data_IF_348230134456
#
_entry.id   IF_348230134456
#
_cell.length_a   1.000
_cell.length_b   1.000
_cell.length_c   1.000
_cell.angle_alpha   90.00
_cell.angle_beta   90.00
_cell.angle_gamma   90.00
#
_symmetry.space_group_name_H-M   'P 1'
#
loop_
_entity.id
_entity.type
_entity.pdbx_description
1 polymer ?
#
# COMPACT_ATOMS: atom_id res chain seq x y z
N UNK A 1 -5.77 13.64 -2.60
CA UNK A 1 -5.93 12.63 -1.31
C UNK A 1 -5.39 11.52 -1.80
N UNK A 2 -5.81 10.36 -2.68
CA UNK A 2 -5.51 8.91 -3.29
C UNK A 2 -4.11 8.84 -3.30
N UNK A 3 -3.39 9.76 -3.95
CA UNK A 3 -2.30 9.71 -4.25
C UNK A 3 -1.02 10.14 -3.12
N UNK A 4 -1.42 10.72 -2.04
CA UNK A 4 -0.88 10.91 -0.52
C UNK A 4 -0.96 9.69 -0.03
N UNK A 5 -1.96 8.88 -0.14
CA UNK A 5 -2.18 7.37 0.75
C UNK A 5 -1.33 6.48 0.07
N UNK A 6 -1.50 6.66 -1.15
CA UNK A 6 -0.68 5.64 -2.15
C UNK A 6 0.96 5.92 -2.14
N UNK A 7 1.60 6.88 -1.86
CA UNK A 7 2.81 7.17 -1.57
C UNK A 7 2.98 7.09 -0.15
N UNK A 8 2.57 7.22 1.12
CA UNK A 8 2.65 6.78 2.25
C UNK A 8 2.72 5.37 2.47
N UNK A 9 1.50 4.76 1.85
CA UNK A 9 1.37 2.85 2.06
C UNK A 9 2.90 2.62 1.13
N UNK A 10 2.94 3.01 -0.01
CA UNK A 10 4.31 2.85 -0.12
C UNK A 10 5.58 2.96 0.41
N UNK A 11 5.60 3.79 1.17
CA UNK A 11 6.96 4.16 1.76
C UNK A 11 6.60 3.59 2.85
N UNK A 12 5.90 2.93 3.34
CA UNK A 12 5.21 2.12 4.71
C UNK A 12 5.87 0.81 4.36
N UNK A 13 5.30 0.48 3.09
CA UNK A 13 5.88 -1.12 2.68
C UNK A 13 7.02 -1.16 2.40
N UNK A 14 7.96 -0.30 1.56
CA UNK A 14 9.75 -0.90 1.49
C UNK A 14 10.27 -0.53 3.19
N UNK A 15 9.74 0.50 3.65
CA UNK A 15 10.49 0.09 5.44
C UNK A 15 10.00 -1.13 6.05
N UNK A 16 8.95 -2.38 5.54
CA UNK A 16 9.32 -3.32 5.70
C UNK A 16 10.19 -4.77 5.47
N UNK A 17 10.63 -4.03 3.98
CA UNK A 17 11.69 -4.86 3.58
C UNK A 17 13.53 -4.36 3.83
N UNK A 18 14.10 -5.31 3.78
CA UNK A 18 15.16 -4.86 4.17
C UNK A 18 15.86 -4.52 3.21
N UNK A 19 15.53 -5.00 1.84
CA UNK A 19 15.69 -4.41 0.36
C UNK A 19 14.67 -4.21 -0.45
N UNK A 20 14.37 -3.52 -0.94
CA UNK A 20 14.02 -3.68 -2.41
C UNK A 20 14.15 -2.72 -3.82
N UNK A 21 14.46 -3.03 -4.28
CA UNK A 21 14.93 -2.51 -5.99
C UNK A 21 13.35 -1.31 -6.15
N UNK A 22 12.27 -1.75 -6.99
CA UNK A 22 11.11 -1.19 -7.68
C UNK A 22 10.55 -1.85 -6.30
N UNK A 23 9.53 -1.02 -6.57
CA UNK A 23 7.80 -0.97 -5.85
C UNK A 23 7.16 -0.33 -6.55
N UNK A 24 6.11 -0.74 -6.93
CA UNK A 24 4.63 0.57 -7.34
C UNK A 24 3.46 -0.61 -6.64
N UNK A 25 2.39 0.55 -6.07
CA UNK A 25 1.42 0.26 -5.55
C UNK A 25 0.60 1.13 -6.37
N UNK A 26 -0.92 0.70 -6.46
CA UNK A 26 -2.41 1.02 -6.97
C UNK A 26 -2.84 1.02 -5.81
N UNK A 27 -3.81 1.92 -5.87
CA UNK A 27 -4.98 2.16 -5.26
C UNK A 27 -6.24 2.04 -6.19
N UNK A 28 -7.26 1.50 -5.70
CA UNK A 28 -8.30 0.79 -6.64
C UNK A 28 -9.73 1.57 -5.74
N UNK A 29 -10.03 2.49 -6.58
CA UNK A 29 -11.51 2.90 -6.45
C UNK A 29 -11.30 4.41 -6.21
N UNK A 30 -12.61 5.39 -5.35
CA UNK A 30 -12.55 6.59 -6.07
C UNK A 30 -12.47 7.61 -4.25
N UNK A 31 -11.75 8.63 -4.60
CA UNK A 31 -11.92 9.64 -3.42
C UNK A 31 -13.28 9.66 -2.56
N UNK A 32 -14.30 9.43 -3.32
CA UNK A 32 -15.40 9.40 -2.83
C UNK A 32 -15.29 8.39 -1.81
N UNK A 33 -15.46 7.17 -1.92
CA UNK A 33 -15.20 5.61 -1.36
C UNK A 33 -14.45 5.70 -0.29
N UNK A 34 -13.28 6.37 -0.49
CA UNK A 34 -12.42 6.51 0.44
C UNK A 34 -12.97 7.64 1.81
N UNK A 35 -13.62 8.93 0.92
CA UNK A 35 -14.07 9.59 2.09
C UNK A 35 -15.12 9.01 2.98
N UNK A 36 -15.84 7.97 2.48
CA UNK A 36 -17.01 7.25 3.26
C UNK A 36 -16.48 6.33 4.11
N UNK A 37 -15.06 6.01 4.19
CA UNK A 37 -13.69 4.55 4.68
C UNK A 37 -14.10 4.09 3.70
N UNK A 38 -13.99 3.34 2.95
CA UNK A 38 -13.92 2.48 1.76
C UNK A 38 -12.84 2.32 1.14
N UNK A 39 -11.78 1.92 0.53
CA UNK A 39 -11.22 1.40 -0.15
C UNK A 39 -11.18 -0.03 -0.97
N UNK A 40 -11.30 -0.18 -2.41
CA UNK A 40 -11.67 -1.18 -3.25
C UNK A 40 -10.63 -2.28 -2.99
N UNK A 41 -9.72 -1.86 -2.81
CA UNK A 41 -8.49 -2.38 -3.36
C UNK A 41 -7.15 -1.86 -3.20
N UNK A 42 -6.16 -2.90 -3.10
CA UNK A 42 -4.43 -2.02 -3.37
C UNK A 42 -3.89 -3.55 -4.56
N UNK A 43 -3.07 -2.83 -5.25
CA UNK A 43 -2.21 -4.03 -6.00
C UNK A 43 -0.68 -3.32 -5.99
N UNK A 44 -0.07 -4.25 -5.83
CA UNK A 44 1.50 -3.79 -5.49
C UNK A 44 2.63 -4.98 -6.68
N UNK A 45 3.04 -4.70 -7.09
CA UNK A 45 4.36 -5.24 -7.82
C UNK A 45 5.77 -5.12 -7.27
N UNK A 46 6.28 -5.64 -6.67
CA UNK A 46 7.98 -5.43 -6.34
C UNK A 46 8.76 -6.59 -6.72
N UNK A 47 9.97 -5.65 -7.24
CA UNK A 47 11.56 -7.06 -7.75
C UNK A 47 12.57 -6.57 -6.44
N UNK A 48 13.18 -7.78 -6.50
CA UNK A 48 14.45 -7.94 -5.93
C UNK A 48 14.30 -7.91 -4.39
N UNK A 49 13.28 -8.00 -3.59
CA UNK A 49 13.11 -7.49 -2.66
C UNK A 49 13.58 -8.57 -1.54
N UNK A 50 14.04 -8.21 -0.01
CA UNK A 50 14.27 -9.11 0.63
C UNK A 50 13.41 -9.07 1.90
N UNK A 51 12.55 -9.75 2.34
CA UNK A 51 11.73 -9.82 3.37
C UNK A 51 11.97 -10.72 4.30
N UNK A 52 12.32 -10.56 5.42
CA UNK A 52 12.53 -11.17 6.35
C UNK A 52 13.89 -12.59 6.04
N UNK A 53 14.87 -12.10 5.62
CA UNK A 53 15.99 -12.41 4.87
C UNK A 53 15.55 -14.10 4.01
N UNK A 54 14.46 -13.85 3.72
CA UNK A 54 14.11 -14.07 2.31
C UNK A 54 13.86 -13.32 0.84
N UNK A 55 15.02 -13.69 0.30
CA UNK A 55 15.39 -13.19 -1.34
C UNK A 55 14.35 -13.71 -2.17
N UNK A 56 13.54 -12.53 -2.69
CA UNK A 56 12.64 -13.13 -3.75
C UNK A 56 12.51 -12.11 -5.01
N UNK A 57 12.59 -12.88 -5.95
CA UNK A 57 12.94 -12.11 -7.63
C UNK A 57 11.63 -10.99 -7.64
N UNK A 58 10.30 -11.92 -7.87
CA UNK A 58 9.28 -10.95 -7.46
C UNK A 58 8.19 -10.92 -6.93
N UNK A 59 7.45 -10.10 -6.70
CA UNK A 59 6.04 -10.06 -5.81
C UNK A 59 4.91 -9.42 -6.77
N UNK A 60 3.78 -10.46 -6.45
CA UNK A 60 2.53 -10.12 -6.99
C UNK A 60 1.51 -9.91 -5.98
N UNK A 61 0.92 -8.93 -5.24
CA UNK A 61 0.02 -8.61 -4.02
C UNK A 61 -1.07 -8.26 -4.13
N UNK A 62 -2.28 -8.50 -4.10
CA UNK A 62 -3.71 -7.72 -4.00
C UNK A 62 -4.81 -7.95 -2.89
N UNK A 63 -4.83 -7.13 -2.54
CA UNK A 63 -6.01 -6.83 -1.22
C UNK A 63 -7.49 -7.27 -1.89
N UNK A 64 -8.42 -7.65 -1.03
CA UNK A 64 -9.58 -7.30 -0.91
C UNK A 64 -9.74 -5.41 -1.30
N UNK A 65 -10.98 -5.33 -0.37
CA UNK A 65 -11.65 -4.28 -0.38
C UNK A 65 -10.92 -4.11 1.16
N UNK A 66 -11.09 -2.99 1.61
CA UNK A 66 -10.12 -2.57 3.24
C UNK A 66 -11.13 -1.19 3.67
N UNK A 67 -11.71 -1.44 4.69
CA UNK A 67 -12.32 -0.74 5.16
C UNK A 67 -11.60 0.32 6.27
N UNK A 68 -11.72 1.57 6.20
CA UNK A 68 -10.90 2.60 6.64
C UNK A 68 -11.33 3.46 7.44
N UNK A 69 -10.69 3.64 8.42
CA UNK A 69 -10.93 4.55 9.47
C UNK A 69 -10.44 6.10 9.98
N UNK A 70 -11.16 6.22 8.66
CA UNK A 70 -10.29 8.05 8.22
C UNK A 70 -10.20 9.05 9.31
N UNK A 71 -10.75 8.76 10.57
CA UNK A 71 -11.40 9.80 11.42
C UNK A 71 -9.65 9.75 12.70
N UNK A 72 -9.07 8.65 12.39
CA UNK A 72 -7.68 8.29 12.72
C UNK A 72 -6.58 8.64 12.14
N UNK A 73 -6.50 8.38 10.44
CA UNK A 73 -5.54 8.34 9.64
C UNK A 73 -5.41 10.16 9.03
N UNK A 74 -6.26 11.29 9.73
CA UNK A 74 -6.45 12.38 9.58
C UNK A 74 -6.07 12.92 10.88
N UNK A 75 -5.58 12.17 11.79
CA UNK A 75 -5.00 12.64 13.26
C UNK A 75 -3.47 11.94 13.47
N UNK A 76 -3.42 11.47 12.46
CA UNK A 76 -2.01 10.29 12.30
C UNK A 76 -2.04 9.58 13.27
N UNK A 77 -2.96 8.84 13.39
CA UNK A 77 -3.11 7.20 14.23
C UNK A 77 -3.20 6.37 13.38
#
# INVERSE_FOLDING_TARGET
MLNLLASGLQLWVRQQCEAVESLELQLHGSALGLLRGRLEGVSLVARRVVYAALEIEMVELRSSAIQVQLGNLLKGQ
#
